data_IF_666520202274
#
_entry.id   IF_666520202274
#
_cell.length_a   1.000
_cell.length_b   1.000
_cell.length_c   1.000
_cell.angle_alpha   90.00
_cell.angle_beta   90.00
_cell.angle_gamma   90.00
#
_symmetry.space_group_name_H-M   'P 1'
#
loop_
_entity.id
_entity.type
_entity.pdbx_description
1 polymer ?
#
# COMPACT_ATOMS: atom_id res chain seq x y z
N UNK A 1 -1.02 -29.26 -11.39
CA UNK A 1 -1.15 -27.84 -11.19
C UNK A 1 -1.90 -28.23 -10.10
N UNK A 2 -1.84 -28.16 -9.19
CA UNK A 2 -2.02 -27.91 -7.29
C UNK A 2 -2.18 -26.27 -7.28
N UNK A 3 -3.17 -25.58 -7.91
CA UNK A 3 -3.29 -24.11 -7.50
C UNK A 3 -4.23 -24.29 -6.21
N UNK A 4 -3.92 -24.51 -5.11
CA UNK A 4 -4.63 -23.70 -3.63
C UNK A 4 -5.02 -22.50 -3.94
N UNK A 5 -6.10 -22.29 -4.31
CA UNK A 5 -6.83 -21.34 -4.41
C UNK A 5 -6.36 -19.79 -3.40
N UNK A 6 -5.27 -19.43 -3.72
CA UNK A 6 -5.34 -18.32 -2.64
C UNK A 6 -5.91 -17.00 -3.31
N UNK A 7 -6.63 -16.75 -2.34
CA UNK A 7 -8.31 -15.67 -3.30
C UNK A 7 -7.40 -14.47 -3.78
N UNK A 8 -7.20 -13.87 -4.57
CA UNK A 8 -6.79 -12.48 -4.80
C UNK A 8 -7.81 -12.12 -3.90
N UNK A 9 -7.30 -10.75 -3.40
CA UNK A 9 -7.25 -9.48 -2.87
C UNK A 9 -7.44 -8.20 -3.69
N UNK A 10 -9.10 -7.94 -4.04
CA UNK A 10 -9.56 -6.41 -4.53
C UNK A 10 -9.29 -5.23 -3.20
N UNK A 11 -8.37 -4.66 -4.23
CA UNK A 11 -8.17 -3.30 -2.93
C UNK A 11 -8.90 -2.41 -3.78
N UNK A 12 -9.44 -1.09 -3.44
CA UNK A 12 -10.01 0.14 -3.83
C UNK A 12 -9.55 0.99 -3.67
N UNK A 13 -9.77 2.39 -4.26
CA UNK A 13 -9.55 4.00 -3.64
C UNK A 13 -10.55 4.19 -2.81
N UNK A 14 -10.35 4.60 -1.56
CA UNK A 14 -11.54 5.52 -1.27
C UNK A 14 -10.79 7.14 -1.03
N UNK A 15 -11.83 7.99 -1.60
CA UNK A 15 -10.84 9.69 -1.27
C UNK A 15 -12.24 10.43 -0.13
N UNK A 16 -12.94 10.13 0.03
CA UNK A 16 -14.01 10.50 0.85
C UNK A 16 -15.17 9.10 1.38
N UNK A 17 -16.05 9.01 2.37
CA UNK A 17 -16.83 8.19 2.78
C UNK A 17 -18.01 8.12 1.74
N UNK A 18 -18.32 8.63 0.77
CA UNK A 18 -19.37 7.93 -0.31
C UNK A 18 -18.36 6.97 -1.52
N UNK A 19 -17.35 7.21 -1.25
CA UNK A 19 -16.17 6.62 -2.41
C UNK A 19 -15.88 5.27 -1.46
N UNK A 20 -15.92 5.27 -0.09
CA UNK A 20 -15.97 4.06 0.66
C UNK A 20 -16.75 3.24 0.89
N UNK A 21 -17.98 3.73 1.25
CA UNK A 21 -19.18 2.56 1.04
C UNK A 21 -19.38 2.56 -0.25
N UNK A 22 -19.11 3.02 -1.58
CA UNK A 22 -18.83 2.32 -2.99
C UNK A 22 -18.71 1.10 -3.78
N UNK A 23 -17.35 1.81 -2.49
CA UNK A 23 -15.73 0.67 -2.48
C UNK A 23 -16.35 -0.71 -2.12
N UNK A 24 -16.71 -0.91 -0.91
CA UNK A 24 -17.35 -2.10 0.08
C UNK A 24 -18.43 -2.37 -0.82
N UNK A 25 -19.98 -1.61 -1.26
CA UNK A 25 -20.78 -2.20 -1.99
C UNK A 25 -20.35 -3.15 -3.23
N UNK A 26 -18.72 -2.42 -3.74
CA UNK A 26 -18.78 -3.09 -4.97
C UNK A 26 -17.70 -4.75 -4.96
N UNK A 27 -17.89 -4.44 -3.38
CA UNK A 27 -17.11 -6.12 -2.81
C UNK A 27 -15.54 -5.85 -2.94
N UNK A 28 -14.69 -4.60 -2.81
CA UNK A 28 -13.70 -4.61 -2.28
C UNK A 28 -13.56 -5.53 -0.77
N UNK A 29 -12.32 -6.16 -0.90
CA UNK A 29 -11.22 -6.89 0.03
C UNK A 29 -10.56 -5.94 0.79
N UNK A 30 -10.27 -4.51 0.26
CA UNK A 30 -9.35 -3.68 1.40
C UNK A 30 -9.80 -2.51 0.12
N UNK A 31 -9.75 -1.25 1.32
CA UNK A 31 -9.38 0.02 0.50
C UNK A 31 -8.07 0.91 1.19
N UNK A 32 -7.43 1.47 0.15
CA UNK A 32 -6.39 2.61 0.20
C UNK A 32 -7.02 3.86 0.05
N UNK A 33 -6.34 4.78 1.10
CA UNK A 33 -6.72 6.52 1.23
C UNK A 33 -5.67 6.97 1.50
N UNK A 34 -5.76 8.28 1.51
CA UNK A 34 -5.01 9.23 1.76
C UNK A 34 -5.65 9.96 3.26
N UNK A 35 -4.75 10.49 4.24
CA UNK A 35 -4.99 11.35 5.12
C UNK A 35 -4.65 12.79 4.89
N UNK A 36 -4.86 13.99 4.95
CA UNK A 36 -4.55 15.41 5.15
C UNK A 36 -3.69 15.70 3.56
N UNK A 37 -2.09 16.02 3.56
CA UNK A 37 -1.31 16.08 2.40
C UNK A 37 -0.28 15.39 2.26
N UNK A 38 -0.29 14.01 2.76
CA UNK A 38 0.95 13.55 2.95
C UNK A 38 0.91 12.05 1.79
N UNK A 39 -0.32 12.29 0.89
CA UNK A 39 -0.36 11.90 -0.51
C UNK A 39 -0.10 11.97 -1.32
N UNK A 40 0.01 10.99 -2.64
CA UNK A 40 -0.27 11.59 -4.02
C UNK A 40 -1.25 11.93 -4.69
N UNK A 41 -2.18 12.13 -3.65
CA UNK A 41 -3.80 12.60 -4.41
C UNK A 41 -4.09 13.69 -3.20
N UNK A 42 -2.93 14.63 -2.92
CA UNK A 42 -3.55 15.73 -1.91
C UNK A 42 -3.93 16.96 -2.32
N UNK A 43 -3.70 17.01 -3.60
CA UNK A 43 -4.51 17.89 -4.66
C UNK A 43 -5.72 17.79 -5.35
N UNK A 44 -6.53 16.50 -4.48
CA UNK A 44 -7.71 16.20 -5.15
C UNK A 44 -8.92 16.43 -3.83
N UNK A 45 -9.84 17.41 -4.23
CA UNK A 45 -10.67 18.55 -3.52
C UNK A 45 -11.34 17.67 -2.17
N UNK A 46 -10.88 16.07 -2.22
CA UNK A 46 -11.64 15.19 -1.05
C UNK A 46 -10.65 14.09 -0.18
N UNK A 47 -9.73 14.98 0.87
CA UNK A 47 -8.98 13.39 1.53
C UNK A 47 -9.38 13.70 2.51
N UNK A 48 -9.53 12.51 3.57
CA UNK A 48 -10.03 12.26 4.69
C UNK A 48 -8.55 13.17 5.74
N UNK A 49 -9.47 13.40 6.63
CA UNK A 49 -8.06 13.79 7.77
C UNK A 49 -8.11 12.71 8.86
N UNK A 50 -6.83 12.80 10.15
CA UNK A 50 -6.10 11.91 10.29
C UNK A 50 -7.58 11.76 11.76
N UNK A 51 -8.56 12.25 11.96
CA UNK A 51 -9.55 12.45 12.98
C UNK A 51 -10.36 11.77 12.30
N UNK A 52 -10.62 11.64 11.20
CA UNK A 52 -11.73 10.21 10.83
C UNK A 52 -11.06 8.62 10.44
N UNK A 53 -9.95 8.32 10.66
CA UNK A 53 -9.30 7.30 10.79
C UNK A 53 -10.02 5.94 11.70
N UNK A 54 -10.56 6.29 12.96
CA UNK A 54 -11.57 5.79 13.78
C UNK A 54 -12.88 5.04 13.49
N UNK A 55 -13.18 6.26 13.03
CA UNK A 55 -14.59 5.81 11.96
C UNK A 55 -14.33 4.99 10.35
N UNK A 56 -13.07 5.02 9.98
CA UNK A 56 -12.82 4.85 8.64
C UNK A 56 -12.75 3.37 9.08
N UNK A 57 -11.70 2.79 10.39
CA UNK A 57 -12.01 1.69 10.52
C UNK A 57 -12.52 0.68 10.93
N UNK A 58 -13.89 1.51 11.65
CA UNK A 58 -15.29 0.77 12.70
C UNK A 58 -15.93 0.76 11.09
N UNK A 59 -16.00 1.49 10.06
CA UNK A 59 -16.88 0.69 9.13
C UNK A 59 -16.47 -0.39 7.96
N UNK A 60 -15.03 -0.17 7.99
CA UNK A 60 -14.17 -1.11 7.26
C UNK A 60 -14.60 -2.67 7.79
N UNK A 61 -14.05 -2.75 9.17
CA UNK A 61 -14.10 -3.84 9.98
C UNK A 61 -15.44 -4.22 10.21
N UNK A 62 -16.84 -4.04 10.17
CA UNK A 62 -17.93 -4.09 10.02
C UNK A 62 -18.39 -4.88 8.82
N UNK A 63 -17.43 -4.30 7.79
CA UNK A 63 -17.48 -5.24 6.44
C UNK A 63 -16.54 -6.10 6.46
N UNK A 64 -15.28 -6.52 7.14
CA UNK A 64 -14.64 -7.31 6.52
C UNK A 64 -13.60 -6.76 5.76
N UNK A 65 -13.58 -5.63 5.78
CA UNK A 65 -12.85 -5.24 4.73
C UNK A 65 -11.14 -4.68 5.31
N UNK A 66 -10.02 -4.75 4.87
CA UNK A 66 -8.96 -3.84 5.21
C UNK A 66 -8.64 -3.01 5.04
N UNK A 67 -7.61 -2.00 5.12
CA UNK A 67 -7.76 -0.73 5.26
C UNK A 67 -5.95 -0.16 5.42
N UNK A 68 -5.64 0.13 4.33
CA UNK A 68 -4.29 0.76 3.97
C UNK A 68 -4.30 1.86 3.45
N UNK A 69 -3.31 2.94 5.02
CA UNK A 69 -3.39 4.21 4.71
C UNK A 69 -1.94 4.58 3.37
N UNK A 70 -2.30 5.28 2.59
CA UNK A 70 -1.22 5.84 2.04
C UNK A 70 -0.63 7.27 2.48
N UNK A 71 1.08 6.72 2.36
CA UNK A 71 2.03 7.89 2.97
C UNK A 71 3.26 8.01 2.12
N UNK A 72 2.81 8.33 0.61
CA UNK A 72 3.45 7.60 -0.26
C UNK A 72 4.38 8.62 -1.45
N UNK A 73 4.29 10.38 -0.50
CA UNK A 73 4.83 11.19 -1.09
C UNK A 73 6.49 11.19 -0.72
N UNK A 74 7.37 12.48 -1.50
CA UNK A 74 8.14 12.46 -0.94
C UNK A 74 8.01 13.19 0.63
N UNK A 75 9.22 12.71 1.72
CA UNK A 75 9.13 13.68 2.92
C UNK A 75 10.23 14.40 3.25
N UNK A 76 10.11 15.55 3.60
CA UNK A 76 10.86 16.39 4.02
C UNK A 76 11.63 16.99 5.33
N UNK A 77 12.21 16.95 5.88
CA UNK A 77 12.87 16.85 7.76
C UNK A 77 12.15 17.99 8.09
N UNK A 78 10.87 18.59 7.59
CA UNK A 78 9.98 19.96 8.41
C UNK A 78 8.44 18.73 8.27
N UNK A 79 8.57 17.77 7.42
CA UNK A 79 7.53 16.82 7.86
C UNK A 79 7.62 15.69 8.57
N UNK A 80 8.34 15.21 9.01
CA UNK A 80 8.89 13.72 9.65
C UNK A 80 8.14 13.44 10.88
N UNK A 81 8.18 14.87 11.93
CA UNK A 81 7.23 14.36 13.06
C UNK A 81 5.29 14.72 12.38
N UNK A 82 4.90 15.16 11.59
CA UNK A 82 3.77 14.82 11.73
C UNK A 82 3.58 13.61 10.83
N UNK A 83 4.51 13.50 9.58
CA UNK A 83 4.10 12.09 9.09
C UNK A 83 4.09 10.50 10.51
N UNK A 84 5.75 10.78 11.26
CA UNK A 84 5.78 9.81 12.68
C UNK A 84 4.22 9.98 13.43
N UNK A 85 3.57 10.69 13.69
CA UNK A 85 2.28 11.53 14.27
C UNK A 85 1.13 10.62 13.46
N UNK A 86 1.15 10.90 12.33
CA UNK A 86 -0.19 10.37 11.28
C UNK A 86 -0.03 8.58 11.32
N UNK A 87 1.21 7.71 11.35
CA UNK A 87 1.30 6.47 11.70
C UNK A 87 1.03 6.62 12.63
N UNK A 88 1.23 6.63 14.45
CA UNK A 88 1.13 6.64 15.18
C UNK A 88 -0.92 6.60 15.61
N UNK A 89 -1.26 7.71 15.49
CA UNK A 89 -2.51 7.89 14.95
C UNK A 89 -2.94 6.29 14.31
N UNK A 90 -2.65 6.43 13.19
CA UNK A 90 -3.39 5.27 12.03
C UNK A 90 -3.48 3.92 12.73
N UNK A 91 -2.36 3.42 13.56
CA UNK A 91 -1.94 2.09 14.63
C UNK A 91 -2.70 2.30 15.54
N UNK A 92 -2.57 3.45 16.22
CA UNK A 92 -4.03 3.11 17.10
C UNK A 92 -5.47 3.24 16.83
N UNK A 93 -5.73 3.41 15.89
CA UNK A 93 -6.66 3.22 14.96
C UNK A 93 -7.57 2.09 14.69
N UNK A 94 -6.41 1.24 14.45
CA UNK A 94 -6.25 -0.16 13.95
C UNK A 94 -6.32 -0.03 12.00
N UNK A 95 -5.82 0.75 12.09
CA UNK A 95 -4.83 0.62 9.93
C UNK A 95 -4.17 -0.81 10.42
N UNK A 96 -4.72 -1.42 8.75
CA UNK A 96 -4.29 -2.69 8.80
C UNK A 96 -2.67 -2.31 8.71
N UNK A 97 -2.42 -1.35 7.76
CA UNK A 97 -0.76 -1.21 7.01
C UNK A 97 -0.47 -0.31 6.15
N UNK A 98 0.68 0.48 6.56
CA UNK A 98 0.87 1.83 5.40
C UNK A 98 1.21 1.27 4.22
N UNK A 99 0.95 2.07 3.09
CA UNK A 99 1.65 2.08 2.06
C UNK A 99 3.16 3.56 1.53
N UNK A 100 3.64 3.15 1.85
CA UNK A 100 4.94 3.77 1.55
C UNK A 100 6.33 3.81 0.75
N UNK A 101 6.81 4.66 0.73
CA UNK A 101 7.60 5.22 -0.77
C UNK A 101 9.09 5.41 -0.17
N UNK A 102 9.38 6.52 1.03
CA UNK A 102 9.62 6.91 1.96
C UNK A 102 10.72 6.44 2.79
N UNK A 103 12.30 5.51 3.05
CA UNK A 103 13.06 4.84 3.93
C UNK A 103 12.68 5.21 5.50
N UNK A 104 12.33 6.61 5.82
CA UNK A 104 11.91 6.92 6.72
C UNK A 104 10.84 6.92 7.49
N UNK A 105 9.40 6.55 6.80
CA UNK A 105 8.27 5.99 7.00
C UNK A 105 8.12 4.59 6.87
N UNK A 106 8.89 3.84 6.64
CA UNK A 106 9.00 2.70 6.23
C UNK A 106 9.98 2.26 7.65
N UNK A 107 10.94 2.78 7.92
CA UNK A 107 11.53 2.26 8.99
C UNK A 107 10.88 2.79 10.52
N UNK A 108 10.48 3.72 10.28
CA UNK A 108 9.68 4.04 11.70
C UNK A 108 8.17 3.43 11.76
N UNK A 109 7.36 3.40 10.46
CA UNK A 109 6.53 1.87 10.58
C UNK A 109 6.84 0.54 11.20
N UNK A 110 8.06 -0.08 10.57
CA UNK A 110 8.55 -1.16 11.35
C UNK A 110 8.94 -0.73 12.82
N UNK A 111 9.50 0.13 13.05
CA UNK A 111 10.33 0.51 14.71
C UNK A 111 8.99 0.18 15.44
N UNK A 112 7.69 0.29 14.80
CA UNK A 112 6.39 0.58 16.15
C UNK A 112 5.93 -0.46 15.31
N UNK A 113 5.68 -1.69 15.08
CA UNK A 113 5.00 -2.68 14.44
C UNK A 113 4.13 -2.61 13.62
N UNK A 114 4.05 -1.68 12.43
CA UNK A 114 3.32 -1.64 11.79
C UNK A 114 3.57 -1.94 10.49
N UNK A 115 2.64 -2.91 9.79
CA UNK A 115 2.46 -3.45 8.53
C UNK A 115 3.14 -2.62 7.17
N UNK A 116 3.89 -2.95 6.69
CA UNK A 116 4.27 -2.22 5.08
C UNK A 116 3.92 -2.65 3.97
N UNK A 117 3.52 -2.05 3.06
CA UNK A 117 3.34 -2.26 1.61
C UNK A 117 4.20 -0.82 0.81
N UNK A 118 5.47 -1.66 0.19
CA UNK A 118 6.09 -0.65 -0.39
C UNK A 118 5.19 -0.38 -1.65
N UNK A 119 5.49 0.87 -2.05
CA UNK A 119 4.59 1.59 -2.67
C UNK A 119 5.29 1.70 -4.33
N UNK A 120 4.31 1.38 -5.53
CA UNK A 120 4.74 1.96 -6.75
C UNK A 120 5.76 2.90 -7.34
N UNK A 121 5.59 4.09 -6.02
CA UNK A 121 6.55 5.18 -6.01
C UNK A 121 8.16 4.66 -6.56
N UNK A 122 8.67 3.22 -5.64
CA UNK A 122 10.00 2.81 -5.63
C UNK A 122 10.23 1.97 -6.91
N UNK A 123 9.04 2.31 -7.98
CA UNK A 123 9.88 1.54 -9.22
C UNK A 123 10.21 0.18 -9.73
N UNK A 124 9.78 -0.67 -8.39
CA UNK A 124 9.89 -2.19 -8.35
C UNK A 124 9.93 -3.16 -9.68
N UNK A 125 10.57 -2.85 -10.52
CA UNK A 125 10.13 -3.62 -11.79
C UNK A 125 11.46 -4.81 -12.36
N UNK A 126 12.24 -5.85 -11.27
CA UNK A 126 13.16 -7.21 -11.52
C UNK A 126 12.97 -7.58 -9.95
N UNK A 127 13.62 -8.81 -10.36
CA UNK A 127 13.62 -9.58 -8.48
C UNK A 127 14.73 -8.91 -7.83
N UNK A 128 16.02 -8.15 -8.02
CA UNK A 128 16.70 -8.11 -7.42
C UNK A 128 16.38 -6.61 -5.99
N UNK A 129 15.73 -5.84 -7.32
CA UNK A 129 15.11 -5.01 -6.53
C UNK A 129 13.95 -5.49 -5.01
N UNK A 130 13.21 -6.26 -5.91
CA UNK A 130 12.28 -6.89 -4.69
C UNK A 130 12.26 -7.38 -3.29
N UNK A 131 13.50 -8.44 -3.66
CA UNK A 131 14.83 -8.96 -3.09
C UNK A 131 15.58 -8.06 -1.83
N UNK A 132 15.50 -6.82 -2.08
CA UNK A 132 15.96 -5.70 -1.38
C UNK A 132 14.92 -5.11 -0.51
N UNK A 133 13.55 -4.96 -1.38
CA UNK A 133 12.66 -4.15 -0.24
C UNK A 133 11.93 -5.42 0.68
N UNK A 134 11.82 -6.55 0.74
CA UNK A 134 11.29 -7.43 1.19
C UNK A 134 11.93 -7.78 2.32
N UNK A 135 13.26 -6.92 2.47
CA UNK A 135 13.64 -7.02 4.07
C UNK A 135 13.03 -6.01 4.87
N UNK A 136 11.88 -4.84 4.17
CA UNK A 136 11.64 -4.28 5.01
C UNK A 136 9.59 -4.20 4.78
N UNK A 137 9.21 -4.92 3.79
CA UNK A 137 7.66 -5.35 3.89
C UNK A 137 7.60 -6.50 3.14
N UNK A 138 6.05 -7.04 3.77
CA UNK A 138 5.29 -8.03 3.25
C UNK A 138 4.75 -7.89 1.96
N UNK A 139 4.62 -6.99 1.25
CA UNK A 139 3.84 -7.17 0.16
C UNK A 139 4.43 -5.43 -0.40
N UNK A 140 4.74 -5.91 -1.84
CA UNK A 140 5.64 -5.11 -2.84
C UNK A 140 4.70 -4.67 -3.90
N UNK A 141 4.06 -3.69 -4.39
CA UNK A 141 3.42 -2.96 -4.90
C UNK A 141 4.26 -3.22 -6.61
N UNK A 142 4.12 -3.66 -7.30
CA UNK A 142 5.04 -3.68 -8.55
C UNK A 142 5.12 -2.41 -9.70
N UNK A 143 5.72 -2.09 -10.27
CA UNK A 143 5.66 -1.37 -11.14
C UNK A 143 4.75 -0.89 -12.44
N UNK A 144 4.13 -0.34 -13.09
CA UNK A 144 2.84 -0.25 -13.67
C UNK A 144 2.98 -0.84 -15.22
N UNK A 145 5.20 -0.34 -15.23
CA UNK A 145 5.51 -1.07 -17.10
C UNK A 145 5.62 -2.37 -17.13
N UNK A 146 5.45 -3.30 -15.95
CA UNK A 146 5.88 -4.50 -15.92
C UNK A 146 4.87 -5.47 -17.11
N UNK A 147 4.67 -5.91 -17.96
CA UNK A 147 3.76 -7.17 -18.49
C UNK A 147 3.48 -8.18 -17.27
N UNK A 148 2.61 -8.97 -18.29
CA UNK A 148 2.35 -10.43 -17.12
C UNK A 148 3.05 -11.51 -17.10
N UNK A 149 3.84 -11.47 -18.04
CA UNK A 149 5.21 -12.80 -18.01
C UNK A 149 6.02 -11.80 -17.03
N UNK A 150 6.65 -10.96 -17.20
CA UNK A 150 7.66 -10.19 -16.17
C UNK A 150 6.69 -10.59 -14.68
N UNK A 151 5.72 -10.11 -14.49
CA UNK A 151 5.05 -10.35 -13.07
C UNK A 151 5.13 -11.93 -12.79
N UNK A 152 4.72 -12.63 -13.88
CA UNK A 152 5.38 -14.31 -13.54
C UNK A 152 6.33 -14.66 -13.48
N UNK A 153 7.17 -14.50 -13.90
CA UNK A 153 8.58 -14.28 -13.29
C UNK A 153 9.37 -13.74 -12.19
N UNK A 154 8.63 -12.55 -11.86
CA UNK A 154 8.80 -12.54 -10.50
C UNK A 154 8.20 -13.28 -9.71
N UNK A 155 7.39 -13.65 -9.90
CA UNK A 155 6.27 -14.33 -8.63
C UNK A 155 7.01 -15.99 -8.63
N UNK A 156 7.59 -16.50 -9.82
CA UNK A 156 8.49 -17.62 -9.84
C UNK A 156 9.52 -17.52 -9.37
N UNK A 157 10.21 -16.46 -9.20
CA UNK A 157 11.26 -16.50 -8.51
C UNK A 157 11.04 -16.06 -6.89
N UNK A 158 10.26 -15.24 -6.55
CA UNK A 158 9.52 -15.14 -5.32
C UNK A 158 9.82 -16.68 -4.49
N UNK A 159 9.19 -17.72 -5.38
CA UNK A 159 8.50 -19.39 -4.39
C UNK A 159 9.84 -19.63 -4.98
N UNK A 160 10.33 -19.59 -5.89
CA UNK A 160 12.08 -20.83 -5.94
C UNK A 160 13.12 -20.13 -4.84
N UNK A 161 13.08 -18.92 -4.67
CA UNK A 161 14.15 -18.81 -3.79
C UNK A 161 13.82 -18.21 -2.60
N UNK A 162 12.21 -18.28 -2.15
CA UNK A 162 11.77 -18.17 -0.98
C UNK A 162 12.12 -16.71 -0.25
N UNK A 163 11.69 -15.68 -0.98
CA UNK A 163 11.92 -14.46 -0.89
C UNK A 163 10.74 -14.38 0.48
N UNK A 164 11.24 -13.58 1.63
CA UNK A 164 10.18 -13.94 2.65
C UNK A 164 10.08 -12.28 3.10
N UNK A 165 9.60 -11.38 3.44
CA UNK A 165 8.95 -10.78 4.01
C UNK A 165 9.48 -10.35 5.75
N UNK A 166 9.31 -9.54 6.54
CA UNK A 166 9.57 -9.28 7.80
C UNK A 166 8.75 -10.39 8.83
N UNK A 167 8.06 -10.46 8.31
CA UNK A 167 6.47 -11.59 9.08
C UNK A 167 6.80 -13.02 8.78
N UNK A 168 8.01 -13.53 7.76
CA UNK A 168 8.76 -14.85 7.80
C UNK A 168 7.53 -15.95 6.39
N UNK A 169 7.19 -14.83 5.96
CA UNK A 169 6.16 -15.49 4.88
C UNK A 169 6.85 -15.00 3.92
N UNK A 170 5.91 -15.89 2.43
CA UNK A 170 6.51 -15.52 1.04
C UNK A 170 5.83 -13.60 0.85
N UNK A 171 7.39 -12.99 0.38
CA UNK A 171 6.44 -11.84 0.03
C UNK A 171 5.72 -11.82 -0.57
N UNK A 172 3.94 -11.01 -0.57
CA UNK A 172 2.96 -10.93 -1.76
C UNK A 172 3.16 -9.62 -3.02
N UNK A 173 2.90 -9.88 -3.94
CA UNK A 173 3.05 -9.06 -5.14
C UNK A 173 1.31 -8.34 -5.20
N UNK A 174 1.10 -7.11 -4.93
CA UNK A 174 0.27 -5.90 -5.64
C UNK A 174 0.82 -5.59 -7.07
N UNK A 175 -0.55 -5.37 -7.67
CA UNK A 175 -0.09 -4.90 -8.96
C UNK A 175 -1.69 -4.19 -9.25
N UNK A 176 -1.36 -2.88 -10.45
CA UNK A 176 -2.75 -1.98 -10.65
C UNK A 176 -3.06 -2.56 -11.53
N UNK A 177 -4.39 -3.09 -11.87
CA UNK A 177 -5.43 -3.66 -12.57
C UNK A 177 -6.30 -2.83 -13.93
N UNK A 178 -6.75 -2.00 -12.54
CA UNK A 178 -7.43 -0.70 -13.06
C UNK A 178 -7.14 0.46 -12.70
N UNK A 179 -7.49 1.63 -13.82
CA UNK A 179 -7.05 3.12 -13.55
C UNK A 179 -6.98 3.88 -14.78
N UNK A 180 -6.86 4.94 -14.23
CA UNK A 180 -6.33 6.05 -15.33
C UNK A 180 -5.31 5.60 -15.81
N UNK A 181 -5.28 6.38 -17.03
CA UNK A 181 -3.50 5.97 -18.00
C UNK A 181 -3.06 7.14 -17.40
N UNK A 182 -1.93 6.96 -16.64
CA UNK A 182 -0.57 7.38 -15.81
C UNK A 182 0.15 8.10 -16.98
N UNK A 183 0.49 9.29 -17.57
CA UNK A 183 1.78 10.06 -18.23
C UNK A 183 2.74 9.92 -17.56
N UNK A 184 2.88 9.44 -16.72
CA UNK A 184 4.28 9.75 -16.12
C UNK A 184 4.73 8.17 -15.49
N UNK A 185 6.32 7.92 -15.69
CA UNK A 185 6.90 6.59 -14.75
C UNK A 185 6.92 6.06 -13.59
N UNK A 186 6.07 5.42 -13.22
CA UNK A 186 6.24 5.00 -11.97
C UNK A 186 7.39 5.90 -11.15
N UNK A 187 7.02 6.17 -9.99
CA UNK A 187 7.79 6.91 -9.10
C UNK A 187 8.36 8.35 -9.84
N UNK A 188 8.15 8.31 -10.55
CA UNK A 188 8.70 9.93 -11.48
C UNK A 188 7.37 10.82 -12.07
N UNK A 189 6.31 10.62 -10.61
CA UNK A 189 5.22 11.70 -10.25
C UNK A 189 5.11 13.15 -9.85
N UNK A 190 5.30 13.78 -10.58
CA UNK A 190 5.69 15.91 -9.74
C UNK A 190 4.59 16.35 -9.93
#
# INVERSE_FOLDING_TARGET
>A
MNTTGKKIEIMAPAGNFECLMAAIQGGANSVYFGVENLNMRSHSANNFSSDDLPKIVEICRAHKVRTYLTLNIAIFNEDLEKAYRTLDKAKEAGVTAVIASDMSIILYARSIDFEVHISTQLSISNSEALRFYAQFADVIVLARELNMLQVKEISDIIARDQIKGPAGELVQIEMFCHGALCMAISGKCY
#
